data_IF_005736069961
#
_entry.id   IF_005736069961
#
_cell.length_a   1.000
_cell.length_b   1.000
_cell.length_c   1.000
_cell.angle_alpha   90.00
_cell.angle_beta   90.00
_cell.angle_gamma   90.00
#
_symmetry.space_group_name_H-M   'P 1'
#
loop_
_entity.id
_entity.type
_entity.pdbx_description
1 polymer ?
#
# COMPACT_ATOMS: atom_id res chain seq x y z
N UNK A 1 26.56 -11.36 4.31
CA UNK A 1 27.03 -10.71 5.60
C UNK A 1 26.02 -9.24 5.73
N UNK A 2 25.34 -9.10 6.33
CA UNK A 2 24.44 -7.75 6.30
C UNK A 2 25.02 -6.78 7.71
N UNK A 3 25.78 -5.91 7.23
CA UNK A 3 26.47 -4.84 8.60
C UNK A 3 25.65 -4.14 9.00
N UNK A 4 24.86 -4.48 10.47
CA UNK A 4 24.08 -4.02 11.64
C UNK A 4 24.16 -3.04 12.02
N UNK A 5 24.35 -1.41 11.32
CA UNK A 5 25.13 -0.21 11.34
C UNK A 5 24.02 0.10 13.11
N UNK A 6 24.22 0.38 14.25
CA UNK A 6 23.40 0.64 15.43
C UNK A 6 22.69 1.92 15.04
N UNK A 7 21.18 2.43 14.84
CA UNK A 7 20.98 3.39 14.65
C UNK A 7 20.67 3.60 13.45
N UNK A 8 20.91 2.45 12.35
CA UNK A 8 20.48 2.36 11.18
C UNK A 8 19.32 1.15 10.88
N UNK A 9 18.36 1.82 10.57
CA UNK A 9 16.76 0.89 10.04
C UNK A 9 16.83 0.83 8.94
N UNK A 10 17.27 -0.37 7.90
CA UNK A 10 16.94 -0.41 6.48
C UNK A 10 15.27 -0.67 6.79
N UNK A 11 15.14 0.34 5.23
CA UNK A 11 13.46 0.44 4.87
C UNK A 11 13.39 -0.78 4.67
N UNK A 12 12.33 -1.69 5.46
CA UNK A 12 11.33 -2.68 5.11
C UNK A 12 10.36 -2.17 3.84
N UNK A 13 10.26 -2.79 2.66
CA UNK A 13 9.11 -2.71 1.98
C UNK A 13 7.97 -3.19 2.42
N UNK A 14 6.72 -2.70 2.61
CA UNK A 14 5.35 -3.04 2.93
C UNK A 14 5.15 -4.80 2.24
N UNK A 15 4.90 -5.43 3.29
CA UNK A 15 4.52 -7.21 2.94
C UNK A 15 2.66 -6.61 2.30
N UNK A 16 3.19 -7.21 1.19
CA UNK A 16 1.62 -7.72 0.05
C UNK A 16 2.00 -9.02 0.12
N UNK A 17 1.12 -9.87 0.12
CA UNK A 17 1.04 -11.44 0.56
C UNK A 17 0.55 -11.63 -0.84
N UNK A 18 1.05 -12.93 -2.10
CA UNK A 18 0.74 -13.42 -3.12
C UNK A 18 -0.53 -14.80 -2.87
N UNK A 19 -1.19 -14.15 -2.71
CA UNK A 19 -2.72 -15.68 -2.41
C UNK A 19 -2.57 -16.81 -4.15
N UNK A 20 -1.83 -15.87 -5.22
CA UNK A 20 -1.36 -17.16 -6.14
C UNK A 20 -0.89 -18.46 -6.08
N UNK A 21 0.15 -18.33 -5.53
CA UNK A 21 1.13 -19.39 -4.92
C UNK A 21 0.91 -20.54 -3.13
N UNK A 22 0.48 -19.20 -2.18
CA UNK A 22 0.55 -19.74 -1.12
C UNK A 22 -1.44 -19.26 -0.50
N UNK A 23 -1.83 -19.97 -0.95
CA UNK A 23 -3.14 -19.96 -0.35
C UNK A 23 -3.71 -20.95 0.60
N UNK A 24 -3.33 -21.01 1.55
CA UNK A 24 -3.15 -22.08 3.08
C UNK A 24 -4.68 -21.63 3.25
N UNK A 25 -5.58 -22.25 3.14
CA UNK A 25 -6.99 -21.88 3.70
C UNK A 25 -7.50 -21.59 4.97
N UNK A 26 -6.64 -22.36 6.14
CA UNK A 26 -6.40 -22.42 7.58
C UNK A 26 -5.55 -21.10 7.87
N UNK A 27 -5.02 -20.47 7.26
CA UNK A 27 -4.34 -19.34 7.54
C UNK A 27 -5.18 -18.16 7.53
N UNK A 28 -5.70 -17.18 8.17
CA UNK A 28 -6.95 -16.37 8.33
C UNK A 28 -5.92 -14.88 8.35
N UNK A 29 -6.50 -13.84 6.92
CA UNK A 29 -6.15 -12.76 6.52
C UNK A 29 -6.68 -11.74 7.56
N UNK A 30 -6.04 -10.86 8.38
CA UNK A 30 -6.91 -10.07 9.18
C UNK A 30 -6.08 -8.35 9.30
N UNK A 31 -5.31 -8.49 7.70
CA UNK A 31 -4.68 -7.82 7.97
C UNK A 31 -5.83 -5.99 7.21
N UNK A 32 -5.07 -4.97 8.22
CA UNK A 32 -6.04 -3.45 8.05
C UNK A 32 -5.21 -2.53 6.71
N UNK A 33 -4.10 -2.84 6.74
CA UNK A 33 -3.36 -2.15 5.48
C UNK A 33 -2.97 -3.61 4.39
N UNK A 34 -4.45 -3.21 3.40
CA UNK A 34 -4.34 -4.32 2.05
C UNK A 34 -2.85 -3.80 1.17
N UNK A 35 -2.59 -2.64 1.25
CA UNK A 35 -1.75 -2.21 0.38
C UNK A 35 -0.66 -0.63 0.81
N UNK A 36 0.02 -0.50 0.09
CA UNK A 36 0.86 0.73 0.69
C UNK A 36 2.04 0.99 -0.41
N UNK A 37 2.07 1.70 -0.95
CA UNK A 37 3.13 2.43 -1.82
C UNK A 37 3.69 4.09 -1.90
N UNK A 38 4.32 4.58 -1.15
CA UNK A 38 4.90 6.19 -1.15
C UNK A 38 5.43 6.85 -2.36
N UNK A 39 5.52 5.88 -3.70
CA UNK A 39 5.68 6.06 -4.68
C UNK A 39 4.79 6.18 -5.86
N UNK A 40 3.99 7.00 -5.99
CA UNK A 40 3.08 7.69 -6.90
C UNK A 40 3.24 8.97 -7.67
N UNK A 41 3.34 8.29 -9.17
CA UNK A 41 3.65 9.21 -9.75
C UNK A 41 2.72 9.54 -10.57
N UNK A 42 2.07 10.84 -10.31
CA UNK A 42 1.52 11.51 -12.14
C UNK A 42 1.46 12.32 -12.08
N UNK A 43 1.32 12.63 -13.59
CA UNK A 43 1.75 13.62 -14.62
C UNK A 43 0.64 13.64 -15.70
N UNK A 44 1.04 14.43 -16.51
CA UNK A 44 0.65 14.64 -17.85
C UNK A 44 -0.61 14.13 -18.67
N UNK A 45 0.91 12.63 -18.54
CA UNK A 45 0.76 11.53 -19.49
C UNK A 45 0.21 10.20 -18.49
N UNK A 46 0.80 10.46 -17.12
CA UNK A 46 0.00 9.28 -16.22
C UNK A 46 -0.70 9.79 -15.51
N UNK A 47 -2.37 9.94 -16.05
CA UNK A 47 -3.30 10.42 -15.36
C UNK A 47 -4.05 9.35 -14.18
N UNK A 48 -4.17 7.98 -15.01
CA UNK A 48 -4.77 6.70 -13.78
C UNK A 48 -3.28 6.32 -13.43
N UNK A 49 -3.52 5.95 -12.49
CA UNK A 49 -2.86 4.35 -11.81
C UNK A 49 -4.35 3.25 -11.49
N UNK A 50 -3.60 2.23 -11.80
CA UNK A 50 -4.55 0.82 -11.20
C UNK A 50 -3.46 0.19 -10.51
N UNK A 51 -4.10 0.01 -8.98
CA UNK A 51 -3.55 -0.77 -8.35
C UNK A 51 -4.24 -2.09 -7.60
N UNK A 52 -3.45 -3.08 -8.68
CA UNK A 52 -4.06 -4.31 -8.05
C UNK A 52 -3.30 -4.61 -6.37
N UNK A 53 -4.18 -5.43 -5.21
CA UNK A 53 -3.94 -5.69 -4.04
C UNK A 53 -5.01 -6.82 -3.84
N UNK A 54 -4.64 -7.75 -3.16
CA UNK A 54 -5.62 -8.82 -1.92
C UNK A 54 -6.59 -8.17 -0.91
N UNK A 55 -7.64 -8.68 -0.92
CA UNK A 55 -8.70 -8.22 0.36
C UNK A 55 -8.32 -9.20 1.28
N UNK A 56 -8.76 -9.23 2.61
CA UNK A 56 -8.92 -10.02 3.74
C UNK A 56 -9.85 -10.46 3.95
N UNK A 57 -10.24 -11.59 4.56
CA UNK A 57 -11.15 -11.99 4.69
C UNK A 57 -12.16 -11.42 6.26
N UNK A 58 -11.88 -10.63 6.30
CA UNK A 58 -12.87 -9.90 7.18
C UNK A 58 -13.41 -8.53 6.52
N UNK A 59 -12.57 -8.29 5.82
CA UNK A 59 -12.94 -6.36 5.31
C UNK A 59 -14.52 -6.23 4.55
N UNK A 60 -15.41 -5.97 4.32
CA UNK A 60 -16.10 -4.73 4.23
C UNK A 60 -16.48 -4.19 3.68
N UNK A 61 -15.80 -3.23 3.51
CA UNK A 61 -15.73 -1.81 3.28
C UNK A 61 -14.21 -1.35 3.00
N UNK A 62 -13.85 -0.67 1.93
CA UNK A 62 -12.38 -0.83 1.38
C UNK A 62 -12.11 1.24 1.67
N UNK A 63 -11.22 1.30 2.71
CA UNK A 63 -10.91 3.14 2.59
C UNK A 63 -9.73 2.90 1.53
N UNK A 64 -9.11 4.14 1.22
CA UNK A 64 -8.45 4.44 0.15
C UNK A 64 -7.88 5.56 0.49
N UNK A 65 -6.80 6.41 1.22
CA UNK A 65 -6.32 7.35 1.71
C UNK A 65 -4.76 7.57 0.15
N UNK A 66 -5.11 9.10 -0.03
CA UNK A 66 -3.91 9.13 -1.26
C UNK A 66 -3.30 10.62 -0.32
N UNK A 67 -1.85 10.56 -0.12
CA UNK A 67 -1.42 11.83 0.72
C UNK A 67 -0.11 12.07 -0.39
N UNK A 68 0.17 13.60 -0.66
CA UNK A 68 1.11 13.96 -1.32
C UNK A 68 1.41 15.59 -1.74
N UNK A 69 2.37 15.94 -2.42
CA UNK A 69 2.36 17.05 -2.88
C UNK A 69 2.33 17.89 -4.03
N UNK A 70 1.74 18.98 -4.37
CA UNK A 70 1.32 18.90 -5.55
C UNK A 70 2.19 19.66 -6.43
N UNK A 71 2.04 20.22 -7.64
CA UNK A 71 3.17 20.80 -8.33
C UNK A 71 3.01 22.62 -8.00
N UNK A 72 2.53 22.65 -7.13
CA UNK A 72 2.64 24.43 -6.21
C UNK A 72 3.43 24.35 -5.15
N UNK A 73 3.66 23.03 -4.55
CA UNK A 73 4.60 22.44 -3.58
C UNK A 73 3.59 22.40 -2.16
N UNK A 74 2.03 22.32 -2.75
CA UNK A 74 0.50 22.78 -1.52
C UNK A 74 0.75 20.60 -1.08
N UNK A 75 0.33 20.66 0.04
CA UNK A 75 0.23 19.13 0.89
C UNK A 75 -1.28 18.79 0.36
N UNK A 76 -1.74 17.55 -0.55
CA UNK A 76 -2.74 17.34 -0.64
C UNK A 76 -2.86 15.45 0.15
N UNK A 77 -4.55 15.54 0.49
CA UNK A 77 -4.83 14.08 0.98
C UNK A 77 -6.42 14.26 0.43
N UNK A 78 -6.48 12.81 -0.38
CA UNK A 78 -7.85 12.83 -0.44
C UNK A 78 -8.38 10.78 -0.10
N UNK A 79 -9.60 10.88 0.15
CA UNK A 79 -9.78 9.65 1.28
C UNK A 79 -10.98 9.11 0.52
N UNK A 80 -11.12 8.13 0.28
CA UNK A 80 -12.40 7.09 -0.23
C UNK A 80 -12.96 6.12 0.45
N UNK A 81 -14.10 5.75 0.63
CA UNK A 81 -14.43 4.36 1.41
C UNK A 81 -15.28 3.83 0.40
N UNK A 82 -15.15 2.81 0.25
CA UNK A 82 -15.57 1.80 -0.82
C UNK A 82 -16.19 1.09 -0.16
N UNK A 83 -17.63 0.52 -0.59
CA UNK A 83 -18.33 -0.98 -0.25
C UNK A 83 -18.23 -1.81 -0.95
#
# INVERSE_FOLDING_TARGET
DFTNLQGYSVIKQFYSPNYETTNDPTIADYRTTLYWNPYLLFDKTTRRVTVPFYNSDNCKKIRVIIEGVNEAGQLTREEKIFQ
#
